data_IF_396435894423
#
_entry.id   IF_396435894423
#
_cell.length_a   1.000
_cell.length_b   1.000
_cell.length_c   1.000
_cell.angle_alpha   90.00
_cell.angle_beta   90.00
_cell.angle_gamma   90.00
#
_symmetry.space_group_name_H-M   'P 1'
#
loop_
_entity.id
_entity.type
_entity.pdbx_description
1 polymer ?
#
# COMPACT_ATOMS: atom_id res chain seq x y z
N UNK A 1 -38.91 35.68 39.14
CA UNK A 1 -38.39 35.68 40.02
C UNK A 1 -37.47 34.23 39.21
N UNK A 2 -37.00 33.89 39.39
CA UNK A 2 -35.60 33.74 39.82
C UNK A 2 -35.42 32.68 40.74
N UNK A 3 -33.90 32.09 41.58
CA UNK A 3 -32.93 31.60 40.97
C UNK A 3 -32.30 30.26 40.82
N UNK A 4 -30.99 30.16 40.54
CA UNK A 4 -29.83 28.97 41.24
C UNK A 4 -30.36 27.84 41.24
N UNK A 5 -29.48 26.93 40.02
CA UNK A 5 -27.87 27.16 40.56
C UNK A 5 -27.11 25.82 41.27
N UNK A 6 -27.40 24.64 41.31
CA UNK A 6 -25.78 24.42 42.35
C UNK A 6 -25.19 23.60 40.91
N UNK A 7 -23.89 23.56 41.40
CA UNK A 7 -23.00 23.47 40.86
C UNK A 7 -21.85 22.66 41.64
N UNK A 8 -21.61 21.39 40.40
CA UNK A 8 -20.96 20.33 41.72
C UNK A 8 -19.78 19.84 40.71
N UNK A 9 -18.75 20.34 40.14
CA UNK A 9 -17.30 19.42 40.27
C UNK A 9 -17.08 18.84 38.81
N UNK A 10 -16.72 18.94 38.03
CA UNK A 10 -15.17 18.62 37.23
C UNK A 10 -14.31 18.09 38.81
N UNK A 11 -14.01 16.36 37.76
CA UNK A 11 -12.32 16.53 37.91
C UNK A 11 -12.16 15.28 36.58
N UNK A 12 -11.64 16.70 36.29
CA UNK A 12 -10.90 16.63 35.19
C UNK A 12 -9.39 15.36 35.22
N UNK A 13 -9.64 14.35 34.02
CA UNK A 13 -8.35 13.50 33.64
C UNK A 13 -7.67 13.56 32.30
N UNK A 14 -6.77 13.96 32.07
CA UNK A 14 -6.00 14.67 31.15
C UNK A 14 -5.78 14.00 29.76
N UNK A 15 -5.89 14.69 28.65
CA UNK A 15 -5.38 14.98 27.73
C UNK A 15 -4.83 13.80 26.56
N UNK A 16 -5.47 13.45 25.69
CA UNK A 16 -4.65 13.66 24.31
C UNK A 16 -5.95 14.17 23.43
N UNK A 17 -5.95 15.28 22.98
CA UNK A 17 -7.37 15.88 22.17
C UNK A 17 -6.75 15.57 20.57
N UNK A 18 -6.51 14.18 20.12
CA UNK A 18 -6.43 13.96 18.80
C UNK A 18 -7.53 13.88 18.33
N UNK A 19 -8.38 14.87 18.01
CA UNK A 19 -9.92 14.74 16.95
C UNK A 19 -9.36 13.94 15.55
N UNK A 20 -9.82 12.64 15.88
CA UNK A 20 -9.44 11.70 14.98
C UNK A 20 -10.98 12.15 14.45
N UNK A 21 -11.39 13.23 13.36
CA UNK A 21 -12.41 13.45 12.50
C UNK A 21 -12.51 11.56 11.85
N UNK A 22 -13.31 11.34 12.03
CA UNK A 22 -13.15 9.71 11.58
C UNK A 22 -13.52 9.45 10.41
N UNK A 23 -11.94 9.72 9.42
CA UNK A 23 -11.98 9.88 7.57
C UNK A 23 -13.58 8.65 7.39
N UNK A 24 -14.17 9.36 6.99
CA UNK A 24 -15.37 8.53 6.32
C UNK A 24 -14.85 7.59 5.32
N UNK A 25 -14.55 6.54 5.94
CA UNK A 25 -13.97 4.89 5.50
C UNK A 25 -15.31 4.89 4.43
N UNK A 26 -14.77 5.25 3.06
CA UNK A 26 -15.83 5.14 2.14
C UNK A 26 -16.52 3.46 2.08
N UNK A 27 -17.53 3.88 1.29
CA UNK A 27 -17.77 2.34 1.29
C UNK A 27 -17.07 1.24 0.43
N UNK A 28 -16.47 1.97 -0.30
CA UNK A 28 -15.50 1.01 -1.28
C UNK A 28 -14.18 0.84 -0.40
N UNK A 29 -14.23 1.33 0.26
CA UNK A 29 -12.52 1.02 1.12
C UNK A 29 -13.29 -0.45 1.88
N UNK A 30 -14.66 -0.33 2.31
CA UNK A 30 -15.30 -1.40 3.11
C UNK A 30 -15.11 -2.78 2.06
N UNK A 31 -15.85 -2.52 1.25
CA UNK A 31 -15.88 -3.59 -0.26
C UNK A 31 -14.04 -3.95 -0.50
N UNK A 32 -13.23 -3.38 -0.82
CA UNK A 32 -11.98 -3.86 -0.74
C UNK A 32 -11.27 -4.45 0.35
N UNK A 33 -11.23 -4.11 1.21
CA UNK A 33 -10.92 -4.58 2.76
C UNK A 33 -11.46 -6.24 2.99
N UNK A 34 -13.06 -6.02 2.61
CA UNK A 34 -13.52 -7.58 2.69
C UNK A 34 -13.00 -8.59 1.71
N UNK A 35 -12.26 -8.25 0.46
CA UNK A 35 -12.22 -8.99 -0.43
C UNK A 35 -10.50 -9.08 -0.12
N UNK A 36 -9.60 -8.34 0.48
CA UNK A 36 -8.50 -8.28 0.86
C UNK A 36 -8.50 -9.79 1.56
N UNK A 37 -9.14 -9.70 2.56
CA UNK A 37 -8.72 -10.32 4.28
C UNK A 37 -9.41 -11.55 4.00
N UNK A 38 -10.42 -11.98 2.29
CA UNK A 38 -11.32 -13.43 2.05
C UNK A 38 -9.94 -13.77 1.45
N UNK A 39 -9.43 -13.00 0.75
CA UNK A 39 -8.69 -13.49 -0.67
C UNK A 39 -6.83 -13.52 -0.49
N UNK A 40 -6.41 -12.71 1.12
CA UNK A 40 -5.45 -12.23 1.32
C UNK A 40 -4.05 -13.12 1.02
N UNK A 41 -3.79 -14.99 1.86
CA UNK A 41 -2.92 -15.72 1.11
C UNK A 41 -2.97 -15.77 -0.32
N UNK A 42 -4.33 -16.42 -0.90
CA UNK A 42 -4.52 -16.21 -2.58
C UNK A 42 -3.71 -14.87 -3.22
N UNK A 43 -3.89 -13.70 -2.79
CA UNK A 43 -3.47 -12.72 -2.96
C UNK A 43 -1.65 -12.35 -2.76
N UNK A 44 -1.68 -12.43 -2.22
CA UNK A 44 -0.22 -12.93 -1.41
C UNK A 44 0.87 -13.52 -2.79
N UNK A 45 0.29 -15.04 -2.38
CA UNK A 45 1.18 -16.60 -3.11
C UNK A 45 0.93 -15.86 -4.82
N UNK A 46 0.03 -15.31 -5.33
CA UNK A 46 0.27 -14.77 -6.65
C UNK A 46 0.80 -13.86 -6.68
N UNK A 47 1.16 -12.41 -6.27
CA UNK A 47 2.14 -11.72 -6.32
C UNK A 47 3.55 -11.88 -5.82
N UNK A 48 3.84 -13.02 -4.56
CA UNK A 48 4.79 -13.57 -4.58
C UNK A 48 5.51 -14.24 -5.88
N UNK A 49 4.82 -14.97 -6.68
CA UNK A 49 5.23 -15.83 -8.15
C UNK A 49 5.62 -14.62 -9.23
N UNK A 50 5.65 -13.92 -8.98
CA UNK A 50 6.11 -12.37 -10.05
C UNK A 50 7.10 -12.18 -8.91
N UNK A 51 7.43 -11.60 -7.99
CA UNK A 51 8.12 -10.66 -7.06
C UNK A 51 9.08 -11.55 -7.00
N UNK A 52 9.00 -13.16 -6.65
CA UNK A 52 9.96 -14.22 -5.99
C UNK A 52 10.39 -14.25 -5.10
N UNK A 53 9.43 -14.02 -4.31
CA UNK A 53 9.61 -13.89 -2.73
C UNK A 53 7.84 -13.78 -1.89
N UNK A 54 7.81 -14.15 -1.16
CA UNK A 54 6.76 -14.04 -0.38
C UNK A 54 6.73 -12.74 0.90
N UNK A 55 7.43 -12.24 1.28
CA UNK A 55 7.72 -11.36 2.04
C UNK A 55 7.14 -9.68 0.97
N UNK A 56 7.63 -9.89 -0.25
CA UNK A 56 7.26 -8.96 -0.96
C UNK A 56 6.46 -8.75 -2.04
N UNK A 57 5.48 -10.05 -1.59
CA UNK A 57 4.01 -9.99 -2.18
C UNK A 57 3.49 -10.06 -1.20
N UNK A 58 3.54 -10.20 -0.13
CA UNK A 58 2.88 -9.04 0.96
C UNK A 58 3.32 -7.74 0.70
N UNK A 59 4.19 -7.23 0.72
CA UNK A 59 4.44 -5.64 0.76
C UNK A 59 3.43 -5.14 -0.58
N UNK A 60 3.19 -6.31 -1.42
CA UNK A 60 2.97 -5.73 -2.98
C UNK A 60 1.43 -5.11 -2.65
N UNK A 61 0.87 -6.27 -1.80
CA UNK A 61 -0.42 -6.37 -1.50
C UNK A 61 -1.08 -5.62 -1.07
N UNK A 62 -0.30 -4.84 0.50
CA UNK A 62 -0.34 -3.98 1.11
C UNK A 62 -0.11 -2.75 0.42
N UNK A 63 0.93 -2.50 -0.32
CA UNK A 63 0.92 -1.18 -1.20
C UNK A 63 -0.38 -1.06 -2.09
N UNK A 64 -0.50 -2.19 -2.90
CA UNK A 64 -2.17 -1.98 -3.78
C UNK A 64 -3.41 -1.44 -2.93
N UNK A 65 -3.47 -1.67 -1.95
CA UNK A 65 -4.26 -1.73 -1.21
C UNK A 65 -4.37 0.16 -0.12
N UNK A 66 -3.49 0.51 -0.04
CA UNK A 66 -3.18 1.70 0.17
C UNK A 66 -3.26 2.84 -1.05
N UNK A 67 -2.70 2.08 -2.10
CA UNK A 67 -3.00 3.11 -3.39
C UNK A 67 -4.26 3.03 -3.64
N UNK A 68 -5.26 2.29 -3.51
CA UNK A 68 -6.82 2.21 -3.58
C UNK A 68 -7.74 3.06 -2.84
N UNK A 69 -7.72 3.01 -2.01
CA UNK A 69 -8.13 4.01 -0.50
C UNK A 69 -7.72 5.65 -0.96
N UNK A 70 -6.19 5.39 -1.28
CA UNK A 70 -5.96 6.58 -1.65
C UNK A 70 -6.60 7.48 -2.98
N UNK A 71 -6.70 6.47 -3.61
CA UNK A 71 -7.39 7.22 -4.79
C UNK A 71 -8.74 7.31 -4.91
N UNK A 72 -9.45 6.53 -3.87
CA UNK A 72 -10.62 6.88 -3.75
C UNK A 72 -11.81 6.81 -4.97
N UNK A 73 -11.14 5.46 -4.97
CA UNK A 73 -12.07 4.59 -6.26
C UNK A 73 -13.26 4.19 -5.97
N UNK A 74 -14.71 4.77 -6.60
CA UNK A 74 -15.95 4.79 -6.29
C UNK A 74 -16.30 3.31 -6.72
N UNK A 75 -17.05 2.54 -5.60
CA UNK A 75 -17.07 1.42 -5.81
C UNK A 75 -18.38 1.05 -7.11
N UNK A 76 -19.40 1.59 -6.89
CA UNK A 76 -20.19 1.96 -7.62
C UNK A 76 -19.67 1.85 -9.31
N UNK A 77 -18.60 1.72 -9.60
CA UNK A 77 -17.92 1.78 -10.67
C UNK A 77 -17.39 0.65 -11.20
N UNK A 78 -16.89 0.13 -10.00
CA UNK A 78 -16.21 -1.36 -9.61
C UNK A 78 -17.10 -2.21 -9.84
N UNK A 79 -17.64 -3.17 -11.08
CA UNK A 79 -18.32 -4.56 -10.75
C UNK A 79 -17.86 -5.64 -10.70
N UNK A 80 -16.31 -5.49 -10.75
CA UNK A 80 -15.42 -7.01 -10.02
C UNK A 80 -14.36 -6.12 -9.26
N UNK A 81 -14.58 -6.04 -7.75
CA UNK A 81 -13.46 -5.39 -6.88
C UNK A 81 -11.96 -6.69 -6.64
N UNK A 82 -12.44 -7.93 -6.82
CA UNK A 82 -11.01 -8.78 -6.68
C UNK A 82 -10.58 -8.71 -8.23
N UNK A 83 -11.16 -8.53 -9.34
CA UNK A 83 -10.60 -8.59 -10.42
C UNK A 83 -9.61 -7.12 -10.48
N UNK A 84 -9.99 -6.22 -10.16
CA UNK A 84 -9.70 -5.07 -9.87
C UNK A 84 -8.78 -4.52 -8.83
N UNK A 85 -8.50 -5.44 -7.72
CA UNK A 85 -7.52 -5.87 -6.64
C UNK A 85 -6.46 -6.58 -7.57
N UNK A 86 -6.86 -7.65 -8.34
CA UNK A 86 -5.42 -8.68 -8.81
C UNK A 86 -4.96 -7.67 -9.93
N UNK A 87 -5.49 -6.56 -10.89
CA UNK A 87 -5.07 -5.64 -11.90
C UNK A 87 -3.84 -4.85 -10.90
N UNK A 88 -4.47 -4.12 -9.83
CA UNK A 88 -3.08 -3.57 -9.31
C UNK A 88 -2.36 -4.34 -8.46
N UNK A 89 -2.69 -5.49 -8.10
CA UNK A 89 -1.16 -6.05 -7.36
C UNK A 89 -0.30 -6.85 -8.63
N UNK A 90 -0.80 -7.05 -9.55
CA UNK A 90 0.20 -7.55 -10.89
C UNK A 90 0.57 -6.16 -11.35
N UNK A 91 0.21 -5.37 -11.64
CA UNK A 91 0.33 -3.81 -12.03
C UNK A 91 2.21 -3.65 -11.13
N UNK A 92 2.07 -3.46 -9.72
CA UNK A 92 3.00 -3.58 -8.92
C UNK A 92 4.01 -4.19 -9.25
N UNK A 93 3.28 -5.28 -8.93
CA UNK A 93 4.27 -6.65 -8.86
C UNK A 93 5.17 -6.62 -10.06
N UNK A 94 4.79 -6.46 -11.69
CA UNK A 94 5.78 -6.22 -12.38
C UNK A 94 6.87 -5.06 -12.72
N UNK A 95 6.19 -4.25 -12.09
CA UNK A 95 6.72 -2.83 -11.82
C UNK A 95 8.44 -2.97 -10.81
N UNK A 96 7.80 -3.08 -9.74
CA UNK A 96 9.00 -4.06 -8.44
C UNK A 96 9.77 -4.96 -9.57
N UNK A 97 9.22 -5.90 -10.50
CA UNK A 97 10.34 -6.90 -10.56
C UNK A 97 10.73 -6.04 -11.67
N UNK A 98 10.57 -5.16 -12.15
CA UNK A 98 11.26 -4.78 -13.56
C UNK A 98 12.60 -3.69 -12.76
N UNK A 99 12.24 -2.67 -11.83
CA UNK A 99 12.70 -2.15 -10.86
C UNK A 99 14.39 -3.09 -10.38
N UNK A 100 13.81 -4.15 -9.82
CA UNK A 100 15.13 -5.13 -9.35
C UNK A 100 15.67 -5.78 -10.23
N UNK A 101 15.02 -5.66 -11.54
CA UNK A 101 16.11 -6.48 -12.84
C UNK A 101 17.55 -5.12 -13.23
N UNK A 102 16.43 -4.10 -13.22
CA UNK A 102 17.66 -2.85 -13.45
C UNK A 102 18.93 -2.78 -12.03
N UNK A 103 18.25 -2.76 -11.37
CA UNK A 103 19.01 -2.33 -9.52
C UNK A 103 20.38 -3.92 -10.13
N UNK A 104 19.99 -4.66 -10.54
CA UNK A 104 20.93 -6.03 -10.61
C UNK A 104 22.12 -5.86 -11.97
N UNK A 105 21.55 -5.26 -12.81
CA UNK A 105 22.27 -4.27 -14.09
C UNK A 105 23.28 -3.48 -13.81
N UNK A 106 22.60 -2.89 -13.12
CA UNK A 106 23.63 -1.92 -12.14
C UNK A 106 24.90 -2.05 -11.19
N UNK A 107 24.26 -2.96 -10.81
CA UNK A 107 25.43 -3.67 -9.77
C UNK A 107 26.18 -4.67 -10.33
N UNK A 108 25.88 -5.36 -11.54
CA UNK A 108 26.73 -6.03 -11.92
C UNK A 108 27.63 -5.61 -12.70
N UNK A 109 27.34 -4.25 -13.27
CA UNK A 109 27.93 -3.17 -13.89
C UNK A 109 29.31 -2.65 -12.95
N UNK A 110 28.95 -2.62 -11.81
CA UNK A 110 29.59 -1.31 -10.41
C UNK A 110 30.78 -2.58 -10.46
N UNK A 111 29.99 -3.95 -9.99
CA UNK A 111 31.01 -5.42 -9.57
C UNK A 111 31.93 -5.84 -10.71
N UNK A 112 32.03 -5.82 -12.20
CA UNK A 112 32.65 -5.92 -13.00
C UNK A 112 33.72 -4.72 -12.77
N UNK A 113 35.04 -5.47 -12.96
CA UNK A 113 36.02 -4.60 -13.06
C UNK A 113 35.90 -4.30 -14.59
N UNK A 114 36.14 -2.65 -14.22
CA UNK A 114 36.28 -1.99 -15.96
C UNK A 114 37.87 -2.74 -16.27
N UNK A 115 37.30 -3.67 -17.13
CA UNK A 115 38.41 -3.94 -17.59
C UNK A 115 38.94 -2.99 -19.21
N UNK A 116 40.09 -2.56 -18.68
CA UNK A 116 40.71 -1.44 -19.13
C UNK A 116 40.21 -0.89 -20.86
N UNK A 117 39.41 -0.71 -20.98
CA UNK A 117 39.07 0.07 -22.58
C UNK A 117 40.53 0.74 -22.94
N UNK A 118 41.50 0.25 -23.26
CA UNK A 118 42.84 1.16 -23.90
C UNK A 118 41.80 2.04 -25.20
N UNK A 119 41.47 2.75 -24.81
CA UNK A 119 40.98 3.90 -25.56
C UNK A 119 42.07 3.92 -26.37
N UNK A 120 42.61 3.24 -27.31
CA UNK A 120 43.73 3.83 -28.46
C UNK A 120 43.04 5.12 -29.32
N UNK A 121 44.21 6.23 -29.31
CA UNK A 121 43.80 7.28 -30.16
C UNK A 121 43.76 7.07 -31.47
N UNK A 122 43.66 7.86 -32.09
CA UNK A 122 43.65 7.78 -33.75
C UNK A 122 44.78 8.67 -33.95
#
# INVERSE_FOLDING_TARGET
>A
METAGDTTHDKAKPRVSISLEAVPVSYADKIFLEVLESNRRHLVALAARVVGCAWRGEEIVQDAYIRIIRAGAAPQDIQHPLGYLKRVIFRLAIDARRAKAVERAYAQAISSPVSSRRLTPC
#
